data_IF_873672990495
#
_entry.id   IF_873672990495
#
_cell.length_a   1.000
_cell.length_b   1.000
_cell.length_c   1.000
_cell.angle_alpha   90.00
_cell.angle_beta   90.00
_cell.angle_gamma   90.00
#
_symmetry.space_group_name_H-M   'P 1'
#
loop_
_entity.id
_entity.type
_entity.pdbx_description
1 polymer ?
#
# COMPACT_ATOMS: atom_id res chain seq x y z
N UNK A 1 10.54 20.08 0.21
CA UNK A 1 10.54 20.66 -1.33
C UNK A 1 9.17 21.20 -1.74
N UNK A 2 9.08 23.02 -1.95
CA UNK A 2 8.02 23.34 -2.88
C UNK A 2 8.66 23.70 -4.23
N UNK A 3 7.37 23.76 -5.34
CA UNK A 3 7.79 24.41 -6.74
C UNK A 3 6.93 25.21 -7.13
N UNK A 4 6.27 25.73 -7.66
CA UNK A 4 5.06 26.45 -8.39
C UNK A 4 4.17 25.55 -8.77
N UNK A 5 4.37 23.93 -8.65
CA UNK A 5 3.03 23.01 -8.95
C UNK A 5 3.41 21.93 -7.88
N UNK A 6 3.99 21.53 -7.36
CA UNK A 6 4.63 20.33 -6.76
C UNK A 6 5.11 20.68 -4.93
N UNK A 7 4.64 20.08 -4.89
CA UNK A 7 5.17 19.20 -2.86
C UNK A 7 5.49 18.40 -2.52
N UNK A 8 6.44 18.29 -2.23
CA UNK A 8 7.34 17.13 -1.50
C UNK A 8 7.35 16.88 -0.30
N UNK A 9 7.05 15.75 0.02
CA UNK A 9 7.05 15.61 1.92
C UNK A 9 8.50 14.29 2.04
N UNK A 10 8.22 14.63 2.94
CA UNK A 10 9.17 13.15 3.41
C UNK A 10 8.51 13.27 5.08
N UNK A 11 7.72 12.39 5.62
CA UNK A 11 7.55 11.80 6.73
C UNK A 11 8.29 11.06 7.21
N UNK A 12 8.39 11.11 8.77
CA UNK A 12 9.43 10.27 9.21
C UNK A 12 8.53 9.27 10.06
N UNK A 13 8.31 8.19 10.25
CA UNK A 13 7.79 7.53 10.99
C UNK A 13 8.63 6.48 12.01
N UNK A 14 8.03 6.71 13.39
CA UNK A 14 8.50 5.44 14.12
C UNK A 14 8.31 4.03 14.61
N UNK A 15 6.82 4.04 13.65
CA UNK A 15 6.14 3.23 13.37
C UNK A 15 6.15 1.66 14.65
N UNK A 16 6.38 2.48 16.34
CA UNK A 16 6.08 1.73 17.41
C UNK A 16 7.81 1.41 17.26
N UNK A 17 8.95 1.50 17.13
CA UNK A 17 10.19 1.05 16.60
C UNK A 17 10.90 2.13 17.37
N UNK A 18 12.25 2.07 17.76
CA UNK A 18 13.07 3.20 17.91
C UNK A 18 13.80 3.69 17.19
N UNK A 19 13.29 3.31 15.77
CA UNK A 19 13.81 3.56 14.14
C UNK A 19 13.22 5.22 13.75
N UNK A 20 14.05 6.21 13.74
CA UNK A 20 13.73 7.20 13.30
C UNK A 20 13.93 7.06 11.70
N UNK A 21 14.78 6.35 11.02
CA UNK A 21 14.84 6.33 9.73
C UNK A 21 13.76 5.70 8.89
N UNK A 22 12.84 4.88 9.01
CA UNK A 22 11.88 4.73 8.44
C UNK A 22 10.92 5.86 7.38
N UNK A 23 11.46 5.98 6.49
CA UNK A 23 10.43 7.29 5.51
C UNK A 23 9.46 6.58 4.61
N UNK A 24 8.57 7.99 4.92
CA UNK A 24 7.40 7.78 3.59
C UNK A 24 7.44 8.62 2.86
N UNK A 25 7.83 8.88 1.59
CA UNK A 25 7.55 10.25 0.71
C UNK A 25 6.39 10.41 -0.01
N UNK A 26 6.17 11.22 -0.19
CA UNK A 26 5.14 12.12 -0.81
C UNK A 26 5.54 12.82 -2.35
N UNK A 27 4.98 13.09 -3.30
CA UNK A 27 4.68 13.85 -4.37
C UNK A 27 3.22 14.39 -4.64
N UNK A 28 3.28 15.33 -4.56
CA UNK A 28 1.76 15.98 -4.86
C UNK A 28 2.05 16.80 -6.06
N UNK A 29 1.34 16.71 -7.05
CA UNK A 29 1.34 17.69 -8.57
C UNK A 29 -0.08 18.21 -8.48
N UNK A 30 -0.39 19.57 -8.78
CA UNK A 30 -1.52 20.78 -8.39
C UNK A 30 -1.71 20.87 -9.80
N UNK A 31 -2.84 21.08 -10.62
CA UNK A 31 -3.52 21.30 -11.81
C UNK A 31 -3.08 22.93 -12.41
N UNK A 32 -3.17 23.14 -10.60
CA UNK A 32 -2.96 25.33 -11.04
C UNK A 32 -1.49 25.77 -10.32
N UNK A 33 -1.24 26.18 -10.56
CA UNK A 33 -0.20 27.20 -9.21
C UNK A 33 -0.37 27.43 -8.25
N UNK A 34 0.93 27.16 -7.49
CA UNK A 34 0.63 28.08 -6.16
C UNK A 34 1.01 29.08 -6.22
N UNK A 35 -0.15 30.41 -5.79
CA UNK A 35 -0.04 31.27 -5.45
C UNK A 35 0.74 32.27 -4.32
N UNK A 36 0.34 31.54 -2.99
CA UNK A 36 0.77 32.00 -1.95
C UNK A 36 1.04 30.65 -1.29
N UNK A 37 2.29 30.44 0.08
CA UNK A 37 2.11 29.36 1.20
C UNK A 37 2.52 30.17 2.29
N UNK A 38 1.53 29.80 3.20
CA UNK A 38 1.39 30.22 4.30
C UNK A 38 1.44 29.23 5.65
N UNK A 39 2.67 29.31 6.70
CA UNK A 39 2.66 28.23 7.47
C UNK A 39 2.00 28.76 9.17
N UNK A 40 1.10 28.02 9.08
CA UNK A 40 0.73 28.22 10.98
C UNK A 40 0.78 27.09 11.49
N UNK A 41 1.74 27.56 12.36
CA UNK A 41 2.30 26.26 13.50
C UNK A 41 2.81 25.24 12.59
N UNK A 42 2.06 23.79 12.46
CA UNK A 42 2.90 22.84 11.81
C UNK A 42 2.19 22.05 10.39
N UNK A 43 0.83 23.09 9.95
CA UNK A 43 0.05 23.25 9.27
C UNK A 43 0.72 24.32 7.63
N UNK A 44 0.27 23.90 6.46
CA UNK A 44 1.33 24.00 5.32
C UNK A 44 -0.28 24.27 4.47
N UNK A 45 -0.90 25.75 4.65
CA UNK A 45 -1.98 26.27 3.65
C UNK A 45 -1.39 26.69 2.34
N UNK A 46 -2.12 26.00 1.24
CA UNK A 46 -1.46 26.74 -0.13
C UNK A 46 -2.93 27.13 -0.67
N UNK A 47 -2.48 28.27 -1.86
CA UNK A 47 -3.24 29.20 -1.87
C UNK A 47 -3.32 28.90 -3.43
N UNK A 48 -4.89 29.42 -3.97
CA UNK A 48 -4.85 28.79 -5.38
C UNK A 48 -5.01 30.32 -6.26
N UNK A 49 -5.63 30.19 -7.70
CA UNK A 49 -6.35 31.39 -8.05
C UNK A 49 -7.39 31.16 -8.46
N UNK A 50 -7.51 29.33 -8.97
CA UNK A 50 -8.99 28.68 -9.14
C UNK A 50 -9.61 28.62 -7.59
N UNK A 51 -10.83 28.64 -8.41
CA UNK A 51 -11.59 27.42 -6.97
C UNK A 51 -11.85 26.12 -7.16
N UNK A 52 -11.76 25.64 -8.27
CA UNK A 52 -10.87 24.10 -8.55
C UNK A 52 -9.68 23.50 -8.91
N UNK A 53 -9.12 22.78 -7.89
CA UNK A 53 -7.90 22.63 -8.42
C UNK A 53 -8.00 20.54 -8.21
N UNK A 54 -7.01 20.23 -9.66
CA UNK A 54 -7.11 18.85 -9.16
C UNK A 54 -5.71 18.09 -8.50
N UNK A 55 -5.45 17.47 -7.70
CA UNK A 55 -4.71 17.16 -6.79
C UNK A 55 -4.22 15.80 -7.43
N UNK A 56 -2.77 15.29 -8.29
CA UNK A 56 -2.39 13.47 -8.18
C UNK A 56 -1.37 13.59 -7.16
N UNK A 57 -1.44 12.52 -6.87
CA UNK A 57 -0.53 12.09 -5.65
C UNK A 57 -0.01 10.96 -5.91
N UNK A 58 1.09 11.07 -5.37
CA UNK A 58 2.52 9.71 -5.96
C UNK A 58 2.65 9.54 -3.83
N UNK A 59 3.29 8.19 -4.15
CA UNK A 59 3.75 7.77 -2.56
C UNK A 59 4.55 6.64 -2.80
N UNK A 60 5.64 6.64 -1.79
CA UNK A 60 6.70 5.96 -1.66
C UNK A 60 7.44 5.34 -0.21
N UNK A 61 7.54 4.48 0.08
CA UNK A 61 8.49 3.95 0.97
C UNK A 61 10.12 3.81 0.71
N UNK A 62 10.28 3.84 -0.65
CA UNK A 62 11.68 3.84 -1.21
C UNK A 62 12.72 5.15 -1.23
N UNK A 63 11.84 6.07 -2.09
CA UNK A 63 12.16 7.15 -2.22
C UNK A 63 11.49 8.44 -3.18
N UNK A 64 11.58 9.73 -2.58
CA UNK A 64 11.41 10.71 -3.52
C UNK A 64 11.24 10.73 -5.31
N UNK A 65 11.58 9.74 -6.30
CA UNK A 65 12.18 9.66 -6.90
C UNK A 65 10.91 8.62 -7.44
N UNK A 66 10.41 7.47 -6.66
CA UNK A 66 9.69 6.49 -6.79
C UNK A 66 8.32 7.15 -6.56
N UNK A 67 8.21 7.90 -5.89
CA UNK A 67 6.62 8.33 -5.36
C UNK A 67 6.54 9.39 -6.68
N UNK A 68 7.54 9.89 -7.13
CA UNK A 68 7.73 10.72 -8.13
C UNK A 68 6.98 10.27 -9.26
N UNK A 69 7.17 9.03 -9.83
CA UNK A 69 7.08 7.93 -10.85
C UNK A 69 5.59 7.10 -10.77
N UNK A 70 5.15 7.21 -9.41
CA UNK A 70 4.11 6.58 -8.83
C UNK A 70 2.79 7.90 -9.57
N UNK A 71 2.72 8.75 -9.77
CA UNK A 71 2.02 9.88 -9.82
C UNK A 71 1.42 9.73 -11.21
N UNK A 72 -0.15 9.18 -10.90
CA UNK A 72 -1.05 8.95 -12.16
C UNK A 72 -1.18 9.79 -12.76
N UNK A 73 -0.76 8.94 -14.18
CA UNK A 73 -0.82 9.75 -15.65
C UNK A 73 -2.09 9.98 -16.03
N UNK A 74 -3.32 9.78 -15.30
CA UNK A 74 -4.51 9.64 -15.68
C UNK A 74 -5.43 10.79 -15.19
N UNK A 75 -6.68 11.22 -15.90
CA UNK A 75 -7.48 11.56 -15.43
C UNK A 75 -8.64 10.76 -14.30
N UNK A 76 -9.21 11.68 -13.27
CA UNK A 76 -9.98 11.11 -12.54
C UNK A 76 -11.03 10.05 -12.69
N UNK A 77 -11.57 10.77 -13.95
CA UNK A 77 -13.03 9.78 -14.59
C UNK A 77 -12.27 8.59 -14.77
N UNK A 78 -10.69 8.46 -15.96
CA UNK A 78 -10.00 7.45 -15.88
C UNK A 78 -9.25 6.49 -14.77
N UNK A 79 -9.27 7.46 -13.41
CA UNK A 79 -8.95 6.48 -12.71
C UNK A 79 -9.69 5.41 -11.78
N UNK A 80 -11.24 6.49 -11.94
CA UNK A 80 -12.48 5.62 -10.89
C UNK A 80 -12.66 4.64 -11.73
N UNK A 81 -12.52 4.52 -12.86
CA UNK A 81 -13.07 3.07 -13.98
C UNK A 81 -11.88 2.06 -13.89
N UNK A 82 -10.66 2.87 -13.84
CA UNK A 82 -9.92 1.76 -13.78
C UNK A 82 -9.74 1.42 -11.97
N UNK A 83 -10.06 1.64 -11.46
CA UNK A 83 -10.31 1.20 -10.20
C UNK A 83 -11.47 0.58 -9.60
N UNK A 84 -12.86 0.68 -10.39
CA UNK A 84 -14.27 -0.29 -10.46
C UNK A 84 -13.29 -1.02 -11.02
N UNK A 85 -13.25 -1.40 -12.51
CA UNK A 85 -12.75 -2.71 -13.38
C UNK A 85 -11.83 -3.49 -12.59
N UNK A 86 -11.15 -2.79 -11.90
CA UNK A 86 -9.84 -3.98 -10.78
C UNK A 86 -10.51 -4.44 -10.10
N UNK A 87 -11.43 -3.55 -9.32
CA UNK A 87 -12.38 -4.35 -8.06
C UNK A 87 -13.70 -5.37 -8.32
N UNK A 88 -13.84 -5.48 -9.40
CA UNK A 88 -14.71 -6.01 -10.16
C UNK A 88 -14.30 -7.30 -10.61
N UNK A 89 -13.03 -7.00 -11.44
CA UNK A 89 -12.46 -8.64 -11.36
C UNK A 89 -12.40 -9.31 -10.50
N UNK A 90 -11.87 -8.86 -8.94
CA UNK A 90 -11.23 -9.41 -7.96
C UNK A 90 -12.48 -9.87 -7.51
N UNK A 91 -13.99 -9.41 -7.19
CA UNK A 91 -14.74 -9.58 -6.58
C UNK A 91 -15.72 -10.38 -7.26
N UNK A 92 -15.88 -10.78 -8.85
CA UNK A 92 -16.93 -11.56 -9.31
C UNK A 92 -15.92 -12.75 -9.28
N UNK A 93 -14.96 -13.24 -8.83
CA UNK A 93 -14.37 -14.37 -9.07
C UNK A 93 -14.80 -15.80 -8.21
N UNK A 94 -16.31 -15.14 -6.91
CA UNK A 94 -16.92 -15.39 -6.18
C UNK A 94 -18.39 -14.75 -6.61
N UNK A 95 -19.69 -15.65 -7.33
CA UNK A 95 -20.64 -15.07 -7.44
C UNK A 95 -21.97 -15.61 -6.64
N UNK A 96 -22.62 -14.57 -6.03
CA UNK A 96 -23.80 -15.36 -4.93
C UNK A 96 -24.99 -14.74 -5.48
N UNK A 97 -26.15 -15.33 -5.30
CA UNK A 97 -27.12 -14.87 -5.71
C UNK A 97 -28.10 -15.31 -4.60
N UNK A 98 -28.72 -14.10 -4.09
CA UNK A 98 -29.69 -13.84 -3.53
C UNK A 98 -31.21 -13.28 -3.98
N UNK A 99 -32.28 -13.41 -3.55
CA UNK A 99 -33.63 -12.71 -4.10
C UNK A 99 -33.62 -11.41 -3.63
N UNK A 100 -33.33 -11.45 -2.57
CA UNK A 100 -33.20 -9.97 -1.64
C UNK A 100 -32.40 -8.83 -2.12
N UNK A 101 -30.97 -9.45 -2.56
CA UNK A 101 -29.67 -8.45 -3.07
C UNK A 101 -29.56 -7.98 -1.50
N UNK A 102 -29.66 -8.62 -0.24
CA UNK A 102 -29.08 -7.98 0.75
C UNK A 102 -27.80 -8.81 1.10
N UNK A 103 -28.13 -10.00 1.34
CA UNK A 103 -26.74 -11.16 1.64
C UNK A 103 -25.47 -10.97 0.30
N UNK A 104 -26.03 -10.71 -1.10
CA UNK A 104 -25.30 -10.41 -2.15
C UNK A 104 -24.46 -9.33 -1.33
N UNK A 105 -25.04 -8.61 -1.05
CA UNK A 105 -23.89 -6.74 -0.91
C UNK A 105 -23.28 -6.93 1.02
N UNK A 106 -23.97 -7.85 1.90
CA UNK A 106 -22.98 -8.33 2.79
C UNK A 106 -22.01 -9.18 2.21
N UNK A 107 -22.31 -9.74 1.56
CA UNK A 107 -21.12 -11.23 0.71
C UNK A 107 -20.00 -9.81 0.45
N UNK A 108 -20.06 -9.64 -0.53
CA UNK A 108 -19.32 -8.57 -1.65
C UNK A 108 -18.46 -7.76 -0.76
N UNK A 109 -19.17 -7.01 0.67
CA UNK A 109 -18.52 -6.09 0.87
C UNK A 109 -17.03 -7.19 1.59
N UNK A 110 -18.09 -7.90 2.63
CA UNK A 110 -17.22 -8.96 3.59
C UNK A 110 -15.95 -9.81 2.46
N UNK A 111 -15.62 -10.19 1.09
CA UNK A 111 -14.96 -10.08 0.37
C UNK A 111 -13.91 -8.99 -0.10
N UNK A 112 -14.74 -7.80 -0.54
CA UNK A 112 -13.77 -6.79 -0.56
C UNK A 112 -12.95 -6.37 0.97
N UNK A 113 -13.36 -6.40 2.13
CA UNK A 113 -12.63 -6.61 3.26
C UNK A 113 -11.39 -7.06 3.57
N UNK A 114 -11.99 -8.32 3.14
CA UNK A 114 -10.79 -9.62 3.25
C UNK A 114 -9.40 -9.30 1.98
N UNK A 115 -10.01 -8.92 0.93
CA UNK A 115 -9.03 -8.53 0.50
C UNK A 115 -7.97 -7.05 0.22
N UNK A 116 -8.35 -6.52 1.24
CA UNK A 116 -7.19 -5.42 1.98
C UNK A 116 -6.19 -5.77 2.42
N UNK A 117 -6.19 -6.81 2.81
CA UNK A 117 -5.11 -7.69 3.44
C UNK A 117 -4.43 -9.05 3.15
N UNK A 118 -3.24 -9.52 3.00
CA UNK A 118 -1.93 -8.81 3.08
C UNK A 118 -1.77 -7.83 2.38
N UNK A 119 -1.38 -6.49 2.87
CA UNK A 119 -1.08 -5.02 2.11
C UNK A 119 0.32 -5.27 0.99
N UNK A 120 0.28 -5.18 0.38
CA UNK A 120 1.64 -5.28 -0.50
C UNK A 120 2.82 -4.06 0.03
N UNK A 121 3.93 -4.40 0.04
CA UNK A 121 4.76 -3.61 0.87
C UNK A 121 5.93 -3.46 -0.16
N UNK A 122 6.06 -3.37 -1.64
CA UNK A 122 6.89 -3.54 -2.46
C UNK A 122 6.34 -2.40 -3.72
N UNK A 123 7.00 -1.93 -4.77
CA UNK A 123 6.86 -1.25 -5.86
C UNK A 123 7.89 -1.56 -6.60
N UNK A 124 6.83 -1.09 -7.53
CA UNK A 124 7.40 -1.21 -9.19
C UNK A 124 7.44 -0.32 -9.87
N UNK A 125 9.19 -0.49 -9.89
CA UNK A 125 9.87 0.46 -11.17
C UNK A 125 9.56 0.83 -12.29
N UNK A 126 9.88 1.43 -13.00
CA UNK A 126 9.32 1.93 -14.57
C UNK A 126 9.80 1.21 -15.60
N UNK A 127 10.79 0.28 -15.27
CA UNK A 127 10.77 -1.38 -15.83
C UNK A 127 10.35 -2.40 -15.83
N UNK A 128 9.50 -2.47 -15.04
CA UNK A 128 9.03 -3.68 -14.56
C UNK A 128 9.29 -4.32 -13.55
N UNK A 129 10.37 -4.02 -12.70
CA UNK A 129 11.34 -4.61 -11.22
C UNK A 129 10.46 -4.61 -10.53
N UNK A 130 9.99 -5.22 -9.27
CA UNK A 130 9.68 -5.04 -7.31
C UNK A 130 10.97 -4.70 -6.94
N UNK A 131 10.34 -3.92 -6.03
CA UNK A 131 11.56 -3.16 -5.00
C UNK A 131 10.79 -3.45 -3.80
N UNK A 132 11.75 -3.60 -2.34
CA UNK A 132 10.87 -3.42 -1.17
C UNK A 132 11.97 -3.12 -0.13
N UNK A 133 11.25 -2.20 1.11
CA UNK A 133 12.51 -1.82 2.15
C UNK A 133 12.56 -3.05 3.13
N UNK A 134 13.85 -3.26 3.18
CA UNK A 134 14.27 -4.10 3.77
C UNK A 134 14.39 -3.60 5.60
N UNK A 135 13.31 -3.39 6.22
CA UNK A 135 13.60 -2.67 7.14
C UNK A 135 14.45 -2.76 8.23
N UNK A 136 14.82 -3.94 8.66
CA UNK A 136 15.68 -4.67 9.20
C UNK A 136 16.92 -3.76 8.97
N UNK A 137 17.60 -3.97 7.56
CA UNK A 137 19.07 -3.44 7.21
C UNK A 137 19.23 -2.28 6.71
N UNK A 138 17.93 -1.54 6.34
CA UNK A 138 18.10 -0.24 5.68
C UNK A 138 18.44 -0.39 4.78
N UNK A 139 17.61 -1.04 3.60
CA UNK A 139 18.62 -1.21 2.47
C UNK A 139 17.33 -1.88 1.63
N UNK A 140 17.20 -0.88 0.46
CA UNK A 140 16.24 -1.16 -0.86
C UNK A 140 16.57 -2.69 -1.36
N UNK A 141 15.83 -3.85 -1.19
CA UNK A 141 16.26 -4.92 -2.53
C UNK A 141 14.89 -5.08 -3.40
N UNK A 142 15.54 -6.32 -4.04
CA UNK A 142 14.55 -6.63 -4.97
C UNK A 142 13.65 -7.91 -4.75
N UNK A 143 12.58 -7.63 -5.46
CA UNK A 143 11.44 -8.77 -5.10
C UNK A 143 10.09 -8.05 -4.16
N UNK A 144 9.22 -8.54 -4.18
CA UNK A 144 8.25 -8.66 -3.53
C UNK A 144 8.34 -8.48 -1.92
N UNK A 145 7.37 -7.58 -1.29
CA UNK A 145 7.06 -8.06 0.26
C UNK A 145 5.81 -7.23 0.65
N UNK A 146 5.13 -7.53 2.10
CA UNK A 146 3.77 -7.73 2.25
C UNK A 146 3.89 -7.22 3.47
N UNK A 147 2.63 -6.96 3.98
CA UNK A 147 2.55 -6.26 5.70
C UNK A 147 1.39 -6.09 5.50
N UNK A 148 0.94 -5.69 6.78
CA UNK A 148 -0.22 -5.91 7.75
C UNK A 148 -1.01 -7.84 7.83
N UNK A 149 -0.26 -8.53 8.22
CA UNK A 149 -0.56 -9.80 8.49
C UNK A 149 -0.57 -10.26 10.16
N UNK A 150 -1.45 -10.93 10.57
CA UNK A 150 -1.26 -11.97 11.34
C UNK A 150 -1.27 -13.39 11.12
N UNK A 151 -0.83 -14.26 11.05
CA UNK A 151 -0.60 -15.79 10.65
C UNK A 151 -1.22 -16.47 11.11
N UNK A 152 -1.38 -16.31 12.56
CA UNK A 152 -2.37 -16.79 13.48
C UNK A 152 -3.92 -16.73 13.27
N UNK A 153 -4.30 -15.25 12.84
CA UNK A 153 -5.73 -14.65 12.36
C UNK A 153 -5.74 -15.77 10.90
N UNK A 154 -5.05 -15.92 10.11
CA UNK A 154 -5.50 -16.14 8.46
C UNK A 154 -5.61 -17.16 8.51
N UNK A 155 -4.25 -18.32 9.06
CA UNK A 155 -4.25 -19.40 8.53
C UNK A 155 -5.59 -20.40 8.40
N UNK A 156 -6.46 -20.19 9.21
CA UNK A 156 -7.46 -20.94 8.85
C UNK A 156 -8.73 -20.16 8.09
N UNK A 157 -8.37 -19.29 7.96
CA UNK A 157 -9.71 -18.48 7.08
C UNK A 157 -9.44 -17.79 6.38
N UNK A 158 -8.34 -16.90 5.50
CA UNK A 158 -8.52 -16.09 4.54
C UNK A 158 -7.22 -17.22 3.69
N UNK A 159 -6.26 -17.59 4.15
CA UNK A 159 -5.27 -18.01 3.19
C UNK A 159 -5.96 -19.35 2.90
N UNK A 160 -6.82 -20.58 3.37
CA UNK A 160 -7.66 -21.18 2.58
C UNK A 160 -8.25 -20.50 1.01
N UNK A 161 -8.86 -20.02 1.69
CA UNK A 161 -10.03 -18.91 0.15
C UNK A 161 -8.74 -18.45 -0.32
N UNK A 162 -7.73 -17.85 -0.31
CA UNK A 162 -6.91 -17.52 -1.41
C UNK A 162 -6.26 -18.55 -2.17
N UNK A 163 -5.97 -19.63 -1.40
CA UNK A 163 -5.42 -20.64 -2.22
C UNK A 163 -6.34 -21.64 -3.30
N UNK A 164 -7.74 -21.29 -3.17
CA UNK A 164 -8.46 -21.92 -3.54
C UNK A 164 -9.04 -21.11 -4.89
N UNK A 165 -9.19 -19.48 -4.08
CA UNK A 165 -10.19 -18.44 -5.13
C UNK A 165 -8.86 -17.29 -6.00
N UNK A 166 -8.08 -17.23 -5.06
CA UNK A 166 -6.57 -16.31 -5.60
C UNK A 166 -5.62 -16.80 -5.83
N UNK A 167 -5.48 -17.75 -6.32
CA UNK A 167 -3.96 -18.24 -6.34
C UNK A 167 -2.62 -17.85 -6.70
N UNK A 168 -2.94 -16.94 -7.62
CA UNK A 168 -1.94 -16.25 -8.54
C UNK A 168 -1.25 -15.17 -6.88
N UNK A 169 -2.56 -14.68 -6.36
CA UNK A 169 -2.61 -13.87 -5.14
C UNK A 169 -1.52 -13.92 -4.02
N UNK A 170 -2.13 -15.20 -3.84
CA UNK A 170 -1.38 -16.17 -2.34
C UNK A 170 0.05 -16.46 -2.83
N UNK A 171 0.50 -17.49 -4.01
CA UNK A 171 1.71 -16.95 -4.54
C UNK A 171 2.80 -16.14 -4.30
N UNK A 172 1.69 -14.48 -4.94
CA UNK A 172 2.87 -13.61 -4.71
C UNK A 172 3.08 -13.10 -3.59
N UNK A 173 2.13 -13.71 -2.10
CA UNK A 173 1.84 -13.55 -0.97
C UNK A 173 3.70 -14.04 -0.14
N UNK A 174 2.82 -15.63 -0.81
CA UNK A 174 4.16 -16.34 0.02
C UNK A 174 5.52 -16.38 -0.45
N UNK A 175 5.79 -15.48 -1.85
CA UNK A 175 7.18 -14.93 -2.29
C UNK A 175 7.46 -13.61 -1.69
N UNK A 176 6.89 -13.43 -1.22
CA UNK A 176 6.88 -11.78 -0.26
C UNK A 176 7.36 -11.98 0.61
N UNK A 177 6.70 -13.29 1.49
CA UNK A 177 7.01 -13.83 2.83
C UNK A 177 8.48 -14.59 2.87
N UNK A 178 8.90 -15.28 1.68
CA UNK A 178 10.14 -15.83 1.62
C UNK A 178 11.07 -14.72 1.24
N UNK A 179 11.31 -13.39 0.96
CA UNK A 179 11.91 -12.61 0.99
C UNK A 179 11.82 -11.68 2.01
N UNK A 180 11.00 -11.91 2.96
CA UNK A 180 11.27 -11.76 4.35
C UNK A 180 12.36 -12.41 5.00
N UNK A 181 12.05 -13.82 4.97
CA UNK A 181 12.88 -14.57 5.26
C UNK A 181 14.61 -14.48 4.56
N UNK A 182 14.34 -14.08 3.55
CA UNK A 182 15.81 -14.16 3.23
C UNK A 182 16.70 -12.89 3.61
N UNK A 183 15.79 -11.98 3.78
CA UNK A 183 16.38 -10.49 4.13
C UNK A 183 16.97 -10.44 5.67
N UNK A 184 15.90 -11.34 6.58
CA UNK A 184 16.41 -11.18 7.83
C UNK A 184 16.45 -12.21 8.43
N UNK A 185 16.75 -13.67 7.90
CA UNK A 185 17.01 -14.78 8.57
C UNK A 185 15.96 -15.16 9.49
N UNK A 186 14.96 -15.15 9.71
CA UNK A 186 13.94 -15.48 10.10
C UNK A 186 12.34 -15.25 9.65
N UNK A 187 11.50 -16.35 10.45
CA UNK A 187 10.02 -16.35 9.65
C UNK A 187 9.26 -15.21 10.61
N UNK A 188 8.55 -14.12 10.41
CA UNK A 188 7.98 -13.25 10.78
C UNK A 188 7.13 -13.60 11.19
N UNK A 189 6.33 -13.45 12.69
CA UNK A 189 4.87 -14.25 13.34
C UNK A 189 3.73 -13.17 12.82
N UNK A 190 3.82 -11.71 12.61
CA UNK A 190 3.16 -10.84 12.18
C UNK A 190 3.76 -10.18 11.48
N UNK A 191 3.40 -9.81 10.39
CA UNK A 191 4.21 -8.89 9.25
C UNK A 191 3.16 -7.52 9.34
N UNK A 192 4.57 -6.68 10.12
CA UNK A 192 4.03 -4.96 10.06
C UNK A 192 5.18 -4.39 9.37
N UNK A 193 5.14 -3.12 8.94
CA UNK A 193 6.30 -1.98 7.93
C UNK A 193 7.78 -2.34 8.90
N UNK A 194 6.95 -2.77 10.47
CA UNK A 194 8.55 -3.04 10.79
C UNK A 194 8.44 -3.97 12.26
N UNK A 195 8.89 -5.54 12.09
CA UNK A 195 8.39 -6.42 12.35
C UNK A 195 8.92 -6.51 13.90
N UNK A 196 10.02 -5.77 14.30
CA UNK A 196 10.96 -5.70 15.32
C UNK A 196 9.57 -5.44 16.45
N UNK A 197 9.88 -6.35 17.73
CA UNK A 197 9.19 -6.09 18.73
C UNK A 197 7.81 -6.26 18.59
N UNK A 198 7.20 -6.21 17.20
CA UNK A 198 5.66 -6.77 17.17
C UNK A 198 5.68 -8.53 17.47
N UNK A 199 4.37 -8.29 18.27
CA UNK A 199 3.73 -9.45 19.30
C UNK A 199 4.51 -11.15 19.05
N UNK A 200 5.11 -11.36 19.89
CA UNK A 200 5.16 -12.33 19.80
C UNK A 200 4.52 -13.83 19.82
N UNK A 201 3.79 -13.63 18.54
CA UNK A 201 2.49 -14.90 18.69
C UNK A 201 3.98 -16.04 18.09
N UNK A 202 3.37 -17.38 18.18
CA UNK A 202 3.66 -18.72 18.12
C UNK A 202 3.91 -18.77 16.39
N UNK A 203 4.74 -18.52 15.84
CA UNK A 203 4.81 -19.66 14.44
C UNK A 203 5.17 -21.05 15.35
N UNK A 204 4.53 -22.00 14.91
CA UNK A 204 5.21 -23.53 15.30
C UNK A 204 6.52 -23.54 14.39
N UNK A 205 7.40 -23.57 15.36
CA UNK A 205 9.10 -24.37 14.42
C UNK A 205 8.59 -25.40 13.93
#
# INVERSE_FOLDING_TARGET
TLTDQTCHFRILDQAHTADTSYSFYLQWQFSQPIESVTHIDQDLFLTFASKEVTVQLGSSYLSQDMAHSHLPNLSLEEAKKEAADQWNQLLKRIEVKDTGGRDQAFFDHCLYRLLLFPQTFYETDSTGNDWHLDVTHQEIKPGKAYTNVGFWDLFRTSFPLFSLVYPDYYRHFLEGFLNTYKDTGFLPKWLAPDERGMMPGTLID
#
